data_IF_362710734654
#
_entry.id   IF_362710734654
#
_cell.length_a   1.000
_cell.length_b   1.000
_cell.length_c   1.000
_cell.angle_alpha   90.00
_cell.angle_beta   90.00
_cell.angle_gamma   90.00
#
_symmetry.space_group_name_H-M   'P 1'
#
loop_
_entity.id
_entity.type
_entity.pdbx_description
1 polymer ?
#
# COMPACT_ATOMS: atom_id res chain seq x y z
N UNK A 1 -10.36 59.23 87.98
CA UNK A 1 -10.01 60.64 87.41
C UNK A 1 -8.81 60.71 87.41
N UNK A 2 -8.20 61.11 86.06
CA UNK A 2 -6.71 61.79 85.91
C UNK A 2 -5.47 61.26 85.80
N UNK A 3 -4.81 60.98 85.02
CA UNK A 3 -4.15 61.48 83.79
C UNK A 3 -2.62 60.94 83.75
N UNK A 4 -2.45 60.60 82.92
CA UNK A 4 -1.11 60.94 82.16
C UNK A 4 0.28 60.73 82.62
N UNK A 5 1.32 60.49 82.19
CA UNK A 5 1.96 60.49 81.20
C UNK A 5 2.94 59.78 80.80
N UNK A 6 3.82 59.50 80.26
CA UNK A 6 5.11 59.11 79.16
C UNK A 6 6.28 59.17 80.13
N UNK A 7 7.13 58.02 79.32
CA UNK A 7 7.67 57.83 78.22
C UNK A 7 9.03 56.88 78.12
N UNK A 8 9.45 56.58 76.55
CA UNK A 8 10.56 56.44 75.98
C UNK A 8 11.68 55.40 76.88
N UNK A 9 12.54 54.09 76.22
CA UNK A 9 12.52 54.10 74.67
C UNK A 9 13.42 52.36 74.51
N UNK A 10 13.68 51.94 73.73
CA UNK A 10 14.05 51.96 72.20
C UNK A 10 14.46 50.67 71.81
N UNK A 11 14.35 50.80 69.75
CA UNK A 11 14.61 50.07 69.17
C UNK A 11 14.66 48.79 69.43
N UNK A 12 14.43 47.63 68.31
CA UNK A 12 15.13 47.42 66.92
C UNK A 12 14.28 47.26 65.65
N UNK A 13 14.17 47.54 64.42
CA UNK A 13 13.52 47.17 63.40
C UNK A 13 14.40 45.67 62.38
N UNK A 14 13.04 45.17 62.27
CA UNK A 14 13.28 44.01 61.48
C UNK A 14 12.19 44.06 60.49
N UNK A 15 12.58 43.87 59.48
CA UNK A 15 11.48 44.09 57.81
C UNK A 15 11.28 43.00 57.47
N UNK A 16 10.25 42.69 57.16
CA UNK A 16 9.95 41.14 56.51
C UNK A 16 8.68 41.34 56.18
N UNK A 17 8.57 41.74 54.19
CA UNK A 17 7.85 41.89 53.63
C UNK A 17 8.08 41.04 52.29
N UNK A 18 6.90 39.82 52.25
CA UNK A 18 7.15 38.71 51.46
C UNK A 18 6.39 38.97 50.29
N UNK A 19 7.36 38.94 49.48
CA UNK A 19 7.70 38.65 47.80
C UNK A 19 7.34 37.39 47.90
N UNK A 20 5.95 36.98 47.61
CA UNK A 20 5.63 35.88 46.78
C UNK A 20 5.91 36.16 45.34
N UNK A 21 7.16 35.21 44.73
CA UNK A 21 7.44 35.47 43.24
C UNK A 21 6.47 34.51 42.58
N UNK A 22 5.12 34.68 42.06
CA UNK A 22 4.62 33.52 41.00
C UNK A 22 5.81 33.31 40.15
N UNK A 23 6.19 32.60 39.91
CA UNK A 23 6.64 31.91 38.43
C UNK A 23 5.40 31.58 37.66
N UNK A 24 5.28 31.89 37.29
CA UNK A 24 4.28 31.26 36.35
C UNK A 24 5.36 30.88 34.99
N UNK A 25 6.09 29.49 35.08
CA UNK A 25 6.46 28.66 33.93
C UNK A 25 5.23 28.59 32.98
N UNK A 26 5.56 29.73 31.78
CA UNK A 26 4.74 28.99 30.62
C UNK A 26 5.85 28.00 29.97
N UNK A 27 5.05 26.76 29.94
CA UNK A 27 5.25 25.50 29.50
C UNK A 27 4.75 26.09 28.05
N UNK A 28 5.76 26.35 26.87
CA UNK A 28 5.39 26.34 25.91
C UNK A 28 5.06 24.62 25.27
N UNK A 29 3.53 24.81 25.15
CA UNK A 29 2.58 23.46 24.48
C UNK A 29 3.10 23.46 22.81
N UNK A 30 4.09 23.40 22.87
CA UNK A 30 4.50 22.83 20.98
C UNK A 30 2.85 22.25 20.58
N UNK A 31 2.24 22.84 19.97
CA UNK A 31 1.52 22.52 19.07
C UNK A 31 1.99 21.35 18.22
N UNK A 32 1.57 20.05 18.33
CA UNK A 32 1.52 18.74 17.81
C UNK A 32 1.68 19.21 15.75
N UNK A 33 2.76 18.56 15.34
CA UNK A 33 2.11 18.85 13.52
C UNK A 33 1.06 18.11 13.27
N UNK A 34 0.35 19.41 12.57
CA UNK A 34 -0.65 19.02 11.71
C UNK A 34 -0.42 18.39 10.14
N UNK A 35 -1.13 17.86 9.79
CA UNK A 35 -1.51 17.68 8.05
C UNK A 35 -1.61 19.17 7.36
N UNK A 36 -0.94 18.97 6.38
CA UNK A 36 -1.48 20.56 5.57
C UNK A 36 -1.67 20.24 4.21
N UNK A 37 -1.78 18.69 3.52
CA UNK A 37 -2.38 17.99 2.28
C UNK A 37 -1.41 18.63 1.58
N UNK A 38 -1.35 17.43 -0.03
CA UNK A 38 -0.57 17.48 -0.92
C UNK A 38 -0.92 18.71 -1.52
N UNK A 39 -1.59 19.08 -1.78
CA UNK A 39 -1.96 20.57 -2.43
C UNK A 39 -0.85 22.18 -2.45
N UNK A 40 -0.31 21.96 -0.46
CA UNK A 40 0.88 22.21 -0.31
C UNK A 40 2.45 22.04 -0.42
N UNK A 41 2.21 20.78 -0.27
CA UNK A 41 3.65 19.95 -1.08
C UNK A 41 3.96 20.72 -2.55
N UNK A 42 2.89 20.54 -3.19
CA UNK A 42 3.38 21.08 -4.76
C UNK A 42 3.43 22.33 -5.26
N UNK A 43 3.38 22.94 -4.15
CA UNK A 43 3.95 24.27 -4.73
C UNK A 43 5.41 24.32 -4.57
N UNK A 44 6.44 23.84 -3.67
CA UNK A 44 7.95 23.68 -3.99
C UNK A 44 7.86 22.50 -4.46
N UNK A 45 7.25 21.55 -4.46
CA UNK A 45 7.83 20.04 -5.03
C UNK A 45 6.83 19.79 -6.02
N UNK A 46 7.04 20.47 -7.17
CA UNK A 46 5.87 20.40 -8.68
C UNK A 46 6.44 18.98 -9.50
N UNK A 47 7.74 18.84 -9.69
CA UNK A 47 8.10 17.51 -10.31
C UNK A 47 7.19 16.31 -9.58
N UNK A 48 8.53 16.28 -8.08
CA UNK A 48 7.70 14.81 -7.50
C UNK A 48 6.36 15.01 -7.66
N UNK A 49 5.60 16.14 -7.39
CA UNK A 49 4.01 16.03 -7.30
C UNK A 49 3.25 15.90 -8.34
N UNK A 50 4.01 15.97 -9.89
CA UNK A 50 3.64 15.55 -11.18
C UNK A 50 3.86 13.96 -11.48
N UNK A 51 4.88 13.05 -10.76
CA UNK A 51 5.34 11.82 -11.11
C UNK A 51 4.14 10.97 -10.13
N UNK A 52 3.71 11.86 -8.48
CA UNK A 52 3.40 11.49 -7.62
C UNK A 52 1.60 11.17 -8.07
N UNK A 53 1.03 11.88 -8.90
CA UNK A 53 -0.57 11.90 -9.00
C UNK A 53 -0.80 11.20 -10.40
N UNK A 54 0.47 11.10 -11.26
CA UNK A 54 0.43 9.45 -12.02
C UNK A 54 0.51 8.62 -11.46
N UNK A 55 1.01 8.19 -10.14
CA UNK A 55 0.58 7.07 -9.55
C UNK A 55 -0.97 6.73 -8.46
N UNK A 56 -0.95 4.95 -8.66
CA UNK A 56 -2.07 4.49 -7.81
C UNK A 56 -2.18 5.05 -6.35
N UNK A 57 -1.61 5.95 -5.57
CA UNK A 57 -1.48 5.99 -4.33
C UNK A 57 -2.39 7.43 -3.87
N UNK A 58 -2.74 8.34 -4.79
CA UNK A 58 -3.76 9.37 -4.64
C UNK A 58 -5.20 8.89 -5.02
N UNK A 59 -5.14 7.87 -6.18
CA UNK A 59 -6.53 7.25 -5.98
C UNK A 59 -6.55 6.39 -5.19
N UNK A 60 -6.37 5.62 -3.98
CA UNK A 60 -6.76 4.83 -3.54
C UNK A 60 -7.98 4.54 -2.68
N UNK A 61 -8.46 5.86 -2.14
CA UNK A 61 -9.71 6.21 -2.33
C UNK A 61 -9.99 7.91 -3.10
N UNK A 62 -11.58 7.91 -3.36
CA UNK A 62 -11.73 8.92 -4.10
C UNK A 62 -12.85 9.56 -3.70
N UNK A 63 -13.55 10.55 -2.97
CA UNK A 63 -14.46 10.77 -2.87
C UNK A 63 -15.54 11.28 -3.85
N UNK A 64 -16.69 10.56 -4.19
CA UNK A 64 -18.05 10.82 -5.15
C UNK A 64 -19.29 11.50 -4.77
N UNK A 65 -19.74 12.20 -5.65
CA UNK A 65 -20.60 13.22 -5.44
C UNK A 65 -21.86 13.17 -6.37
N UNK A 66 -21.41 13.07 -7.77
CA UNK A 66 -22.67 12.76 -8.31
C UNK A 66 -22.17 12.42 -9.91
N UNK A 67 -20.97 12.30 -9.90
CA UNK A 67 -19.80 12.02 -11.50
C UNK A 67 -18.96 10.82 -10.87
N UNK A 68 -18.19 10.15 -12.10
CA UNK A 68 -17.59 9.12 -12.21
C UNK A 68 -16.35 9.57 -11.48
N UNK A 69 -15.12 8.63 -10.76
CA UNK A 69 -13.94 9.32 -10.36
C UNK A 69 -12.95 9.46 -11.98
N UNK A 70 -12.45 10.44 -11.32
CA UNK A 70 -11.47 11.00 -12.45
C UNK A 70 -9.73 10.66 -11.92
N UNK A 71 -9.13 10.84 -13.21
CA UNK A 71 -7.75 9.89 -13.33
C UNK A 71 -6.80 10.73 -14.43
N UNK A 72 -5.63 10.90 -14.30
CA UNK A 72 -4.76 11.45 -15.07
C UNK A 72 -5.11 10.99 -16.57
N UNK A 73 -4.89 11.50 -17.38
CA UNK A 73 -4.47 10.91 -19.15
C UNK A 73 -3.77 10.56 -19.14
N UNK A 74 -3.46 9.30 -19.77
CA UNK A 74 -2.76 8.50 -20.15
C UNK A 74 -2.77 7.44 -18.89
N UNK A 75 -3.67 7.24 -18.26
CA UNK A 75 -3.38 6.40 -16.81
C UNK A 75 -4.62 4.86 -16.52
N UNK A 76 -5.37 5.28 -15.81
CA UNK A 76 -6.45 4.26 -15.57
C UNK A 76 -7.76 4.81 -16.70
N UNK A 77 -8.04 3.28 -17.43
CA UNK A 77 -9.09 3.33 -18.25
C UNK A 77 -10.46 4.00 -17.27
N UNK A 78 -10.52 3.88 -16.51
CA UNK A 78 -11.31 4.64 -15.46
C UNK A 78 -12.16 3.50 -14.98
N UNK A 79 -13.31 3.76 -13.82
CA UNK A 79 -14.44 3.29 -13.40
C UNK A 79 -15.99 4.02 -14.03
N UNK A 80 -16.42 3.47 -15.27
CA UNK A 80 -17.50 4.01 -16.41
C UNK A 80 -18.77 3.85 -15.65
N UNK A 81 -19.18 3.20 -14.70
CA UNK A 81 -20.57 3.69 -13.90
C UNK A 81 -20.15 2.55 -12.91
N UNK A 82 -21.14 3.29 -12.06
CA UNK A 82 -21.56 2.63 -10.28
C UNK A 82 -22.08 0.96 -10.71
N UNK A 83 -22.13 0.74 -9.22
CA UNK A 83 -22.76 -1.00 -9.19
C UNK A 83 -24.14 -0.69 -9.74
N UNK A 84 -24.63 -1.82 -10.55
CA UNK A 84 -26.01 -2.29 -11.11
C UNK A 84 -27.12 -1.17 -10.22
N UNK A 85 -27.92 -1.07 -11.05
CA UNK A 85 -29.20 -0.32 -10.27
C UNK A 85 -29.11 0.81 -9.03
N UNK A 86 -27.66 1.78 -9.23
CA UNK A 86 -27.27 2.86 -8.63
C UNK A 86 -26.90 3.92 -9.59
N UNK A 87 -27.03 5.14 -8.80
CA UNK A 87 -26.64 5.74 -9.46
C UNK A 87 -25.22 6.72 -8.93
N UNK A 88 -24.44 7.37 -9.88
CA UNK A 88 -23.56 8.41 -9.11
C UNK A 88 -23.24 9.02 -7.90
N UNK A 89 -24.59 9.54 -7.22
CA UNK A 89 -25.53 10.42 -6.86
C UNK A 89 -25.50 9.41 -5.34
N UNK A 90 -25.46 8.20 -5.41
CA UNK A 90 -25.63 7.00 -4.08
C UNK A 90 -24.25 6.65 -3.67
N UNK A 91 -23.30 6.98 -4.18
CA UNK A 91 -22.07 6.47 -4.14
C UNK A 91 -21.60 7.92 -3.14
N UNK A 92 -20.74 7.54 -1.75
CA UNK A 92 -20.29 8.42 -1.19
C UNK A 92 -18.50 8.42 -1.18
N UNK A 93 -17.83 7.00 -1.83
CA UNK A 93 -16.59 7.05 -1.70
C UNK A 93 -16.53 5.60 -3.15
N UNK A 94 -15.19 5.96 -3.94
CA UNK A 94 -15.13 5.19 -4.48
C UNK A 94 -13.46 4.60 -3.81
N UNK A 95 -13.17 3.05 -3.80
CA UNK A 95 -12.21 2.65 -2.88
C UNK A 95 -11.31 1.68 -4.27
N UNK A 96 -10.32 2.20 -4.60
CA UNK A 96 -9.53 1.93 -5.98
C UNK A 96 -9.71 2.83 -7.28
N UNK A 97 -9.83 1.43 -8.20
CA UNK A 97 -10.46 2.06 -9.60
C UNK A 97 -9.24 2.87 -10.61
N UNK A 98 -8.11 2.65 -9.50
CA UNK A 98 -6.73 2.76 -10.63
C UNK A 98 -6.51 1.84 -11.08
N UNK A 99 -6.12 0.84 -11.17
CA UNK A 99 -5.56 0.17 -12.31
C UNK A 99 -5.65 -1.45 -11.76
N UNK A 100 -6.28 -2.06 -10.81
CA UNK A 100 -7.17 -3.14 -10.65
C UNK A 100 -8.36 -3.62 -10.55
N UNK A 101 -8.49 -3.04 -9.50
CA UNK A 101 -10.56 -3.09 -9.52
C UNK A 101 -10.85 -1.20 -8.53
N UNK A 102 -11.93 -1.62 -8.28
CA UNK A 102 -13.01 -0.50 -7.56
C UNK A 102 -14.04 -1.44 -7.01
N UNK A 103 -14.36 -0.53 -5.86
CA UNK A 103 -15.05 -0.94 -4.86
C UNK A 103 -16.22 0.71 -4.31
N UNK A 104 -17.09 0.32 -3.98
CA UNK A 104 -17.91 1.57 -3.94
C UNK A 104 -18.73 1.55 -2.42
N UNK A 105 -18.54 2.65 -1.69
CA UNK A 105 -19.62 2.60 -0.58
C UNK A 105 -20.96 3.59 -0.37
N UNK A 106 -21.97 3.50 -0.16
CA UNK A 106 -23.12 4.07 0.01
C UNK A 106 -23.25 5.39 0.67
N UNK A 107 -24.12 6.07 0.37
CA UNK A 107 -24.26 7.28 1.03
C UNK A 107 -24.33 7.25 2.64
N UNK A 108 -24.16 6.28 3.45
CA UNK A 108 -23.62 5.98 4.52
C UNK A 108 -22.14 5.40 4.92
N UNK A 109 -22.08 5.31 4.09
CA UNK A 109 -20.10 5.03 4.22
C UNK A 109 -19.82 3.63 4.42
N UNK A 110 -21.04 2.62 4.34
CA UNK A 110 -20.42 1.62 4.28
C UNK A 110 -20.07 0.65 2.98
N UNK A 111 -19.50 0.11 2.83
CA UNK A 111 -18.60 -1.32 1.77
C UNK A 111 -19.92 -1.50 1.32
N UNK A 112 -20.37 -1.57 0.02
CA UNK A 112 -21.40 -2.40 -0.91
C UNK A 112 -20.90 -4.04 -1.21
N UNK A 113 -21.65 -4.67 -0.21
CA UNK A 113 -21.19 -6.52 -1.02
C UNK A 113 -22.30 -7.11 -1.02
N UNK A 114 -21.76 -8.22 -1.83
CA UNK A 114 -22.80 -9.31 -2.19
C UNK A 114 -22.45 -10.08 -3.79
N UNK A 115 -22.91 -11.07 -3.93
CA UNK A 115 -22.55 -12.36 -5.11
C UNK A 115 -22.12 -11.82 -6.52
N UNK A 116 -22.81 -10.08 -6.62
CA UNK A 116 -22.49 -9.85 -8.17
C UNK A 116 -22.48 -8.09 -8.53
N UNK A 117 -21.80 -7.39 -8.67
CA UNK A 117 -22.24 -6.32 -9.50
C UNK A 117 -21.68 -5.56 -8.17
N UNK A 118 -20.59 -5.56 -7.23
CA UNK A 118 -19.99 -5.29 -6.30
C UNK A 118 -18.61 -4.62 -6.30
N UNK A 119 -17.88 -5.51 -6.92
CA UNK A 119 -16.52 -4.99 -7.23
C UNK A 119 -16.37 -4.83 -9.16
N UNK A 120 -15.99 -4.04 -8.98
CA UNK A 120 -15.60 -3.29 -10.99
C UNK A 120 -14.08 -3.62 -11.37
N UNK A 121 -13.57 -5.25 -11.94
CA UNK A 121 -12.10 -5.20 -12.27
C UNK A 121 -12.15 -4.60 -13.51
N UNK A 122 -10.93 -3.35 -13.34
CA UNK A 122 -10.28 -3.33 -14.65
C UNK A 122 -9.88 -4.07 -16.21
N UNK A 123 -10.16 -4.08 -16.91
CA UNK A 123 -9.17 -4.31 -17.97
C UNK A 123 -7.93 -4.71 -17.88
N UNK A 124 -7.26 -6.00 -17.99
CA UNK A 124 -6.15 -6.36 -17.69
C UNK A 124 -5.11 -7.28 -19.27
N UNK A 125 -4.35 -6.26 -19.76
CA UNK A 125 -3.85 -7.00 -21.18
C UNK A 125 -2.96 -8.06 -20.90
N UNK A 126 -2.15 -7.72 -19.50
CA UNK A 126 -1.00 -9.38 -19.16
C UNK A 126 -1.91 -10.18 -19.13
N UNK A 127 -3.24 -10.32 -18.73
CA UNK A 127 -3.91 -11.81 -18.51
C UNK A 127 -4.90 -11.47 -19.87
N UNK A 128 -4.58 -11.42 -20.57
CA UNK A 128 -6.31 -11.01 -21.63
C UNK A 128 -7.67 -10.99 -21.12
N UNK A 129 -7.43 -10.07 -20.13
CA UNK A 129 -8.91 -10.12 -19.29
C UNK A 129 -9.80 -8.75 -19.62
N UNK A 130 -10.83 -8.68 -20.17
CA UNK A 130 -11.68 -7.51 -20.33
C UNK A 130 -12.63 -6.82 -19.25
N UNK A 131 -12.45 -6.29 -18.83
CA UNK A 131 -12.89 -5.46 -17.69
C UNK A 131 -14.15 -5.93 -17.74
N UNK A 132 -14.81 -6.33 -16.22
CA UNK A 132 -16.31 -7.11 -15.61
C UNK A 132 -16.44 -6.70 -14.60
N UNK A 133 -17.83 -7.07 -13.91
CA UNK A 133 -18.32 -6.75 -12.85
C UNK A 133 -18.30 -7.98 -11.72
N UNK A 134 -18.06 -8.19 -10.88
CA UNK A 134 -18.18 -9.45 -9.70
C UNK A 134 -18.57 -9.14 -8.67
N UNK A 135 -18.86 -10.25 -7.31
CA UNK A 135 -19.13 -9.83 -6.52
C UNK A 135 -17.95 -9.74 -5.57
N UNK A 136 -18.29 -9.61 -4.22
CA UNK A 136 -17.31 -8.91 -3.02
C UNK A 136 -17.49 -9.07 -1.61
N UNK A 137 -17.06 -10.23 -1.01
CA UNK A 137 -17.63 -10.59 0.25
C UNK A 137 -18.99 -10.84 0.62
N UNK A 138 -19.76 -11.81 -0.26
CA UNK A 138 -20.99 -12.40 -0.09
C UNK A 138 -21.30 -12.58 0.66
N UNK A 139 -20.56 -13.30 1.93
CA UNK A 139 -21.01 -13.84 2.72
C UNK A 139 -21.14 -13.04 4.26
N UNK A 140 -20.97 -11.79 3.97
CA UNK A 140 -20.90 -10.39 5.06
C UNK A 140 -22.09 -9.30 4.72
N UNK A 141 -23.57 -9.89 4.11
CA UNK A 141 -24.52 -9.12 3.29
C UNK A 141 -24.40 -8.36 2.50
N UNK A 142 -25.12 -7.45 2.72
CA UNK A 142 -25.29 -6.11 1.45
C UNK A 142 -24.14 -5.55 1.44
N UNK A 143 -23.80 -4.65 2.55
CA UNK A 143 -22.71 -4.20 2.72
C UNK A 143 -22.10 -4.25 4.46
N UNK A 144 -21.08 -3.90 4.56
CA UNK A 144 -20.03 -3.63 5.86
C UNK A 144 -19.17 -2.72 5.78
N UNK A 145 -19.25 -2.49 6.63
CA UNK A 145 -18.21 -1.22 7.53
C UNK A 145 -16.70 -0.79 6.80
N UNK A 146 -16.18 0.30 6.50
CA UNK A 146 -14.88 0.77 6.36
C UNK A 146 -13.98 0.72 7.38
N UNK A 147 -13.24 -0.24 7.78
CA UNK A 147 -12.07 -0.12 8.10
C UNK A 147 -10.66 0.12 7.57
N UNK A 148 -10.70 0.18 6.31
CA UNK A 148 -9.14 0.68 5.65
C UNK A 148 -8.35 1.56 5.05
N UNK A 149 -9.13 2.00 6.01
CA UNK A 149 -8.12 4.13 6.06
C UNK A 149 -6.51 3.58 6.31
N UNK A 150 -6.36 2.80 6.91
CA UNK A 150 -4.80 2.68 7.31
C UNK A 150 -3.79 2.23 6.27
N UNK A 151 -4.45 2.28 5.21
CA UNK A 151 -3.78 1.93 3.55
C UNK A 151 -4.14 2.83 2.52
N UNK A 152 -5.06 3.63 2.80
CA UNK A 152 -5.91 3.99 1.40
C UNK A 152 -5.91 5.25 1.49
N UNK A 153 -5.67 6.16 2.84
CA UNK A 153 -6.19 7.35 3.32
C UNK A 153 -4.39 8.12 3.77
N UNK A 154 -4.54 9.25 4.53
CA UNK A 154 -3.62 9.92 4.58
C UNK A 154 -4.20 10.51 6.16
N UNK A 155 -3.39 10.26 7.28
CA UNK A 155 -3.59 10.89 8.53
C UNK A 155 -4.61 9.74 9.06
N UNK A 156 -4.86 8.21 8.85
CA UNK A 156 -6.17 7.90 9.40
C UNK A 156 -6.24 7.88 10.70
N UNK A 157 -6.90 7.53 11.68
CA UNK A 157 -7.64 7.61 12.91
C UNK A 157 -8.57 6.63 13.06
N UNK A 158 -8.19 5.37 13.30
CA UNK A 158 -9.35 4.26 13.74
C UNK A 158 -10.44 4.84 14.99
N UNK A 159 -11.61 5.00 14.75
CA UNK A 159 -12.63 5.33 15.77
C UNK A 159 -13.31 4.54 16.63
N UNK A 160 -13.72 3.48 15.74
CA UNK A 160 -14.59 2.27 15.99
C UNK A 160 -16.28 3.26 15.40
N UNK A 161 -16.98 2.14 15.45
CA UNK A 161 -18.49 1.84 15.51
C UNK A 161 -19.06 3.15 16.12
N UNK A 162 -18.87 3.64 17.32
CA UNK A 162 -19.13 4.49 18.01
C UNK A 162 -18.13 6.30 18.30
N UNK A 163 -17.29 6.04 17.45
CA UNK A 163 -16.35 7.18 17.33
C UNK A 163 -16.59 8.00 16.16
N UNK A 164 -16.00 9.08 16.11
CA UNK A 164 -16.08 10.67 14.96
C UNK A 164 -16.15 9.65 13.98
N UNK A 165 -16.98 9.63 12.52
CA UNK A 165 -16.65 8.73 11.12
C UNK A 165 -16.47 10.24 10.30
N UNK A 166 -15.43 9.68 9.41
CA UNK A 166 -15.47 10.82 8.26
C UNK A 166 -16.87 11.25 7.33
N UNK A 167 -17.01 12.29 7.37
CA UNK A 167 -18.09 13.18 6.98
C UNK A 167 -19.29 12.50 7.28
N UNK A 168 -19.11 12.80 8.93
CA UNK A 168 -20.50 12.22 9.68
C UNK A 168 -20.90 10.52 8.97
N UNK A 169 -20.09 9.86 8.27
CA UNK A 169 -20.42 8.22 7.68
C UNK A 169 -20.59 7.29 8.73
N UNK A 170 -21.72 7.33 8.85
CA UNK A 170 -21.21 5.80 10.57
C UNK A 170 -21.01 4.89 9.76
N UNK A 171 -20.96 3.91 8.63
CA UNK A 171 -20.11 2.92 8.03
C UNK A 171 -18.83 3.52 8.01
N UNK A 172 -18.46 4.17 8.13
CA UNK A 172 -16.97 4.71 8.36
C UNK A 172 -16.26 4.88 9.78
N UNK A 173 -15.42 3.80 10.26
CA UNK A 173 -14.94 3.69 11.43
C UNK A 173 -13.52 4.29 11.42
N UNK A 174 -14.19 5.41 11.47
CA UNK A 174 -12.71 6.68 11.08
C UNK A 174 -12.37 7.51 10.86
N UNK A 175 -11.64 8.41 11.36
CA UNK A 175 -11.58 10.01 10.11
C UNK A 175 -9.47 10.04 9.33
N UNK A 176 -9.82 10.55 8.14
CA UNK A 176 -8.36 11.26 7.99
C UNK A 176 -7.89 12.17 7.83
N UNK A 177 -7.08 12.80 7.54
CA UNK A 177 -6.63 13.64 7.16
C UNK A 177 -6.92 14.78 5.41
N UNK A 178 -6.72 13.34 4.75
CA UNK A 178 -7.01 13.26 3.29
C UNK A 178 -7.04 12.16 2.77
N UNK A 179 -7.96 12.35 1.58
CA UNK A 179 -8.51 11.05 0.93
C UNK A 179 -7.18 10.57 0.23
N UNK A 180 -6.69 9.38 0.04
CA UNK A 180 -5.37 8.68 -0.94
C UNK A 180 -4.71 8.47 0.21
N UNK A 181 -3.76 8.12 -0.70
CA UNK A 181 -2.12 7.71 0.36
C UNK A 181 -1.40 9.23 -0.36
N UNK A 182 -1.07 10.47 0.02
CA UNK A 182 -0.71 11.35 -0.11
C UNK A 182 0.72 11.93 0.19
N UNK A 183 1.27 12.61 -0.08
CA UNK A 183 2.81 13.19 0.91
C UNK A 183 3.33 12.66 2.04
N UNK A 184 1.90 12.89 3.32
CA UNK A 184 2.21 12.79 4.06
C UNK A 184 1.98 11.45 5.47
N UNK A 185 1.10 10.63 4.11
CA UNK A 185 0.83 9.17 4.46
C UNK A 185 2.25 8.67 5.15
N UNK A 186 3.57 9.02 3.81
CA UNK A 186 4.93 8.31 3.75
C UNK A 186 5.75 9.30 4.96
N UNK A 187 5.64 10.67 4.53
CA UNK A 187 6.66 11.40 5.21
C UNK A 187 5.60 12.33 6.13
N UNK A 188 5.00 12.23 6.91
CA UNK A 188 4.45 12.56 8.03
C UNK A 188 3.89 14.33 8.51
N UNK A 189 3.22 14.25 8.97
CA UNK A 189 2.65 16.11 8.97
C UNK A 189 3.43 17.46 9.00
N UNK A 190 3.10 17.73 7.51
CA UNK A 190 3.97 18.57 7.05
C UNK A 190 3.75 19.81 7.60
N UNK A 191 3.20 20.51 8.83
CA UNK A 191 3.24 21.76 8.94
C UNK A 191 4.39 22.73 9.66
N UNK A 192 5.03 22.00 10.35
CA UNK A 192 6.22 22.45 10.86
C UNK A 192 7.51 22.26 9.29
N UNK A 193 7.67 21.54 8.67
CA UNK A 193 8.67 21.69 6.93
C UNK A 193 8.29 23.18 6.45
N UNK A 194 6.87 23.12 6.05
CA UNK A 194 6.46 24.32 5.09
C UNK A 194 6.65 25.83 6.16
N UNK A 195 7.35 25.52 6.93
CA UNK A 195 7.29 27.33 7.75
C UNK A 195 8.84 27.46 7.71
N UNK A 196 9.63 26.37 7.66
CA UNK A 196 11.05 26.20 7.47
C UNK A 196 11.71 25.13 6.90
N UNK A 197 11.79 25.03 5.83
CA UNK A 197 11.55 23.94 4.58
C UNK A 197 13.48 23.63 4.87
N UNK A 198 14.45 24.60 4.83
CA UNK A 198 15.77 24.37 4.74
C UNK A 198 15.80 23.86 6.19
N UNK A 199 15.27 23.77 7.21
CA UNK A 199 15.91 23.30 8.69
C UNK A 199 14.86 22.53 9.53
N UNK A 200 13.79 22.30 8.85
CA UNK A 200 13.11 21.16 9.26
C UNK A 200 12.78 20.21 8.16
N UNK A 201 13.52 19.10 8.03
CA UNK A 201 13.20 17.94 7.14
C UNK A 201 12.31 16.98 7.74
N UNK A 202 11.36 16.39 6.42
CA UNK A 202 10.57 15.27 6.35
C UNK A 202 10.88 14.11 6.62
N UNK A 203 11.00 13.03 6.80
CA UNK A 203 11.27 11.54 7.30
C UNK A 203 11.58 11.13 6.00
N UNK A 204 12.69 10.31 5.64
CA UNK A 204 12.90 9.93 4.56
C UNK A 204 12.80 8.29 4.60
N UNK A 205 12.85 7.92 5.85
CA UNK A 205 12.38 6.28 6.43
C UNK A 205 11.06 5.94 5.66
N UNK A 206 11.67 4.81 4.73
CA UNK A 206 10.43 3.50 4.52
C UNK A 206 9.29 3.02 5.10
N UNK A 207 8.08 3.29 4.80
CA UNK A 207 6.95 2.37 5.76
C UNK A 207 5.96 1.66 4.77
N UNK A 208 6.59 1.75 3.97
CA UNK A 208 5.63 0.69 2.46
C UNK A 208 5.17 -0.77 3.24
N UNK A 209 6.01 -1.23 4.09
CA UNK A 209 5.25 -2.11 5.13
C UNK A 209 3.97 -1.81 5.81
N UNK A 210 3.64 -0.70 6.04
CA UNK A 210 2.61 -0.67 6.48
C UNK A 210 1.60 -0.47 5.87
N UNK A 211 1.47 -0.66 4.55
CA UNK A 211 0.39 -0.77 3.47
C UNK A 211 0.33 -2.16 2.97
N UNK A 212 1.77 -2.16 2.52
CA UNK A 212 1.69 -3.65 1.54
C UNK A 212 2.33 -4.65 2.09
N UNK A 213 1.33 -5.07 3.23
CA UNK A 213 1.38 -6.36 4.47
C UNK A 213 -0.14 -6.13 4.77
N UNK A 214 -0.45 -7.72 4.91
CA UNK A 214 -2.17 -7.86 5.30
C UNK A 214 -1.46 -8.31 7.01
N UNK A 215 -0.85 -9.20 7.66
CA UNK A 215 -0.86 -9.59 8.57
C UNK A 215 0.67 -9.75 9.61
N UNK A 216 0.60 -10.70 9.65
CA UNK A 216 2.07 -11.31 10.16
C UNK A 216 3.07 -11.09 9.33
N UNK A 217 3.89 -10.38 9.45
CA UNK A 217 5.12 -10.00 8.40
C UNK A 217 5.86 -11.73 7.96
N UNK A 218 5.80 -12.68 8.87
CA UNK A 218 6.39 -14.18 8.64
C UNK A 218 5.48 -14.78 8.05
N UNK A 219 4.59 -14.58 7.60
CA UNK A 219 3.72 -15.53 6.69
C UNK A 219 2.94 -14.66 5.25
N UNK A 220 3.17 -15.46 4.35
CA UNK A 220 2.16 -14.66 3.19
C UNK A 220 1.09 -15.71 2.70
N UNK A 221 0.15 -14.91 2.94
CA UNK A 221 -1.13 -15.42 2.88
C UNK A 221 -1.42 -15.25 1.38
N UNK A 222 -2.30 -16.83 0.82
CA UNK A 222 -2.58 -17.46 -0.09
C UNK A 222 -4.34 -18.03 -0.42
N UNK A 223 -4.65 -17.85 -1.46
CA UNK A 223 -5.96 -18.45 -1.52
C UNK A 223 -5.91 -18.60 -3.24
N UNK A 224 -6.39 -20.24 -3.59
CA UNK A 224 -6.84 -20.39 -4.75
C UNK A 224 -5.47 -20.64 -5.66
N UNK A 225 -4.31 -21.00 -4.73
CA UNK A 225 -3.18 -21.09 -5.82
C UNK A 225 -2.30 -20.28 -6.13
N UNK A 226 -3.13 -18.70 -5.69
CA UNK A 226 -2.20 -17.55 -5.78
C UNK A 226 -1.83 -16.76 -4.38
N UNK A 227 -1.14 -16.03 -4.53
CA UNK A 227 -0.33 -14.76 -2.94
C UNK A 227 -1.53 -13.77 -3.33
N UNK A 228 -2.06 -13.81 -2.32
CA UNK A 228 -3.18 -12.49 -1.91
C UNK A 228 -2.06 -11.16 -2.13
N UNK A 229 -3.01 -10.15 -2.41
CA UNK A 229 -2.51 -8.87 -2.73
C UNK A 229 -2.31 -8.42 -1.22
N UNK A 230 -1.38 -7.07 -1.80
CA UNK A 230 -0.72 -6.64 -0.66
C UNK A 230 0.15 -7.21 0.57
N UNK A 231 0.90 -8.78 -0.21
CA UNK A 231 1.76 -9.03 1.16
C UNK A 231 3.33 -9.14 -0.12
N UNK A 232 3.45 -8.00 -0.93
CA UNK A 232 4.96 -7.63 -1.52
C UNK A 232 6.09 -7.15 -0.49
N UNK A 233 5.67 -7.10 0.95
CA UNK A 233 6.56 -7.18 1.65
C UNK A 233 6.88 -8.20 2.50
N UNK A 234 5.90 -8.86 2.58
CA UNK A 234 6.60 -10.26 3.20
C UNK A 234 7.13 -11.48 1.93
N UNK A 235 6.77 -11.26 0.78
CA UNK A 235 7.38 -11.95 -0.30
C UNK A 235 8.97 -11.22 -0.07
N UNK A 236 9.51 -9.98 -0.02
CA UNK A 236 10.29 -9.67 0.15
C UNK A 236 11.25 -10.10 1.10
N UNK A 237 11.07 -10.45 2.38
CA UNK A 237 11.60 -10.40 3.59
C UNK A 237 11.51 -12.12 3.23
N UNK A 238 10.89 -12.92 3.03
CA UNK A 238 10.66 -14.16 2.96
C UNK A 238 12.28 -14.60 1.46
N UNK A 239 12.51 -13.33 1.09
CA UNK A 239 13.22 -13.53 -0.09
C UNK A 239 15.22 -13.27 0.31
N UNK A 240 15.71 -13.60 -0.68
CA UNK A 240 17.33 -13.39 -0.69
C UNK A 240 17.54 -12.13 -0.11
N UNK A 241 17.17 -10.96 -0.58
CA UNK A 241 17.05 -9.52 -0.94
C UNK A 241 16.35 -9.37 0.40
N UNK A 242 15.53 -10.02 1.39
CA UNK A 242 14.96 -8.93 2.88
C UNK A 242 15.56 -7.79 3.52
N UNK A 243 17.27 -7.84 3.34
CA UNK A 243 18.02 -6.83 3.88
C UNK A 243 17.50 -5.32 2.78
N UNK A 244 17.33 -5.51 1.55
CA UNK A 244 17.16 -4.01 0.83
C UNK A 244 15.60 -3.83 1.07
N UNK A 245 15.82 -2.18 0.99
CA UNK A 245 14.69 -1.41 1.59
C UNK A 245 13.82 -1.55 -0.28
N UNK A 246 12.84 -1.06 -0.19
CA UNK A 246 11.87 -0.95 -1.31
C UNK A 246 12.50 0.14 -2.39
N UNK A 247 13.11 1.04 -1.27
CA UNK A 247 13.26 2.28 -2.77
C UNK A 247 14.36 1.89 -3.23
N UNK A 248 14.94 0.78 -2.54
CA UNK A 248 16.24 0.35 -3.72
C UNK A 248 16.30 -0.06 -5.07
N UNK A 249 15.15 -0.60 -5.27
CA UNK A 249 14.62 -0.48 -6.68
C UNK A 249 13.42 0.30 -7.50
N UNK A 250 12.28 0.45 -6.64
CA UNK A 250 11.39 1.41 -7.10
C UNK A 250 11.54 2.65 -6.21
N UNK A 251 11.19 3.34 -7.74
CA UNK A 251 10.78 4.84 -7.65
C UNK A 251 9.31 5.26 -6.45
N UNK A 252 9.60 5.47 -5.33
CA UNK A 252 8.30 5.66 -4.35
C UNK A 252 7.43 6.39 -5.09
N UNK A 253 7.92 7.30 -5.99
CA UNK A 253 6.76 8.63 -6.26
C UNK A 253 6.37 8.50 -8.08
N UNK A 254 6.70 7.40 -8.22
CA UNK A 254 6.41 6.91 -9.93
C UNK A 254 5.59 5.94 -9.90
N UNK A 255 4.84 5.59 -10.84
CA UNK A 255 4.08 3.96 -11.20
C UNK A 255 4.78 3.38 -11.66
N UNK A 256 4.38 2.11 -11.19
CA UNK A 256 5.26 0.88 -12.09
C UNK A 256 4.21 0.45 -12.83
N UNK A 257 3.08 1.14 -13.51
CA UNK A 257 1.72 0.55 -14.12
C UNK A 257 1.79 1.19 -15.55
N UNK A 258 1.66 2.63 -15.09
CA UNK A 258 1.67 3.52 -16.29
C UNK A 258 2.38 4.87 -16.09
N UNK A 259 4.11 4.30 -15.82
CA UNK A 259 5.28 5.69 -15.85
C UNK A 259 4.99 4.93 -17.56
N UNK A 260 5.48 6.00 -18.16
CA UNK A 260 5.97 6.12 -19.47
C UNK A 260 6.95 6.50 -20.02
N UNK A 261 8.18 6.37 -19.18
CA UNK A 261 9.49 6.92 -19.22
C UNK A 261 10.86 5.73 -18.49
N UNK A 262 10.17 4.34 -18.16
CA UNK A 262 10.47 3.65 -17.29
C UNK A 262 11.64 3.48 -16.38
N UNK A 263 11.28 5.40 -15.51
CA UNK A 263 12.19 5.60 -14.43
C UNK A 263 11.94 5.46 -13.27
N UNK A 264 10.21 4.67 -12.74
CA UNK A 264 9.66 3.59 -12.01
C UNK A 264 10.92 2.84 -11.47
N UNK A 265 11.89 2.49 -12.15
CA UNK A 265 13.04 1.34 -11.25
C UNK A 265 14.18 1.91 -11.53
N UNK A 266 14.44 2.11 -10.04
CA UNK A 266 15.63 3.02 -9.80
C UNK A 266 16.88 1.95 -10.06
N UNK A 267 17.11 1.11 -9.64
CA UNK A 267 18.08 0.20 -9.60
C UNK A 267 17.30 -1.33 -10.69
N UNK A 268 18.00 -1.63 -11.88
CA UNK A 268 17.74 -3.34 -12.28
C UNK A 268 18.99 -4.19 -11.48
N UNK A 269 17.90 -5.57 -12.15
CA UNK A 269 18.36 -6.86 -11.18
C UNK A 269 20.12 -6.90 -12.01
N UNK A 270 20.55 -6.15 -13.16
CA UNK A 270 22.02 -6.37 -13.55
C UNK A 270 22.78 -5.16 -13.19
N UNK A 271 22.35 -4.05 -12.73
CA UNK A 271 22.86 -3.42 -11.97
C UNK A 271 24.23 -3.93 -10.53
N UNK A 272 22.99 -4.99 -9.69
CA UNK A 272 23.98 -5.88 -9.03
C UNK A 272 24.63 -7.40 -9.47
N UNK A 273 23.68 -7.60 -10.55
CA UNK A 273 23.86 -8.70 -10.98
C UNK A 273 24.60 -9.22 -12.16
N UNK A 274 26.06 -8.27 -12.28
CA UNK A 274 26.35 -7.86 -13.41
C UNK A 274 26.89 -9.12 -14.69
N UNK A 275 27.45 -10.23 -13.91
CA UNK A 275 27.86 -11.37 -13.96
C UNK A 275 26.56 -12.38 -14.33
N UNK A 276 25.53 -12.09 -14.60
CA UNK A 276 24.50 -12.97 -14.65
C UNK A 276 23.58 -12.23 -16.70
N UNK A 277 23.64 -13.21 -17.30
CA UNK A 277 23.25 -13.36 -18.64
C UNK A 277 22.24 -14.41 -18.97
N UNK A 278 21.36 -14.15 -19.46
CA UNK A 278 20.06 -14.78 -20.36
C UNK A 278 21.13 -15.48 -21.28
N UNK A 279 21.86 -16.84 -21.20
CA UNK A 279 22.12 -17.78 -22.11
C UNK A 279 21.13 -18.44 -22.74
N UNK A 280 20.74 -17.86 -23.43
CA UNK A 280 19.43 -18.89 -24.31
C UNK A 280 19.60 -18.35 -25.49
N UNK A 281 19.20 -19.56 -26.17
CA UNK A 281 19.98 -19.65 -27.53
C UNK A 281 19.07 -19.08 -28.81
N UNK A 282 17.90 -19.07 -28.33
CA UNK A 282 16.86 -18.62 -29.15
C UNK A 282 16.33 -17.25 -29.19
N UNK A 283 16.33 -16.35 -29.98
CA UNK A 283 15.98 -14.55 -30.21
C UNK A 283 14.32 -14.61 -29.79
N UNK A 284 13.52 -15.65 -29.50
CA UNK A 284 12.38 -15.49 -28.68
C UNK A 284 12.48 -15.44 -27.25
N UNK A 285 13.11 -15.50 -26.70
CA UNK A 285 13.93 -15.83 -25.08
C UNK A 285 14.39 -14.20 -24.74
N UNK A 286 14.34 -13.30 -25.65
CA UNK A 286 14.46 -12.16 -25.12
C UNK A 286 14.05 -11.65 -23.57
N UNK A 287 13.53 -12.79 -22.61
CA UNK A 287 12.94 -12.34 -21.25
C UNK A 287 13.74 -11.56 -20.56
N UNK A 288 13.12 -10.49 -19.87
CA UNK A 288 13.71 -9.63 -18.96
C UNK A 288 13.84 -11.16 -17.46
N UNK A 289 14.37 -10.43 -16.75
CA UNK A 289 14.81 -11.19 -15.01
C UNK A 289 13.40 -11.56 -14.45
N UNK A 290 12.48 -10.49 -14.62
CA UNK A 290 11.28 -10.60 -13.47
C UNK A 290 10.00 -11.87 -14.88
N UNK A 291 10.49 -12.01 -15.72
CA UNK A 291 9.51 -13.21 -15.92
C UNK A 291 9.95 -14.55 -15.36
N UNK A 292 10.93 -14.61 -14.86
CA UNK A 292 11.17 -16.10 -14.30
C UNK A 292 11.30 -16.06 -12.94
N UNK A 293 12.02 -14.95 -12.62
CA UNK A 293 11.99 -14.55 -11.07
C UNK A 293 11.36 -13.52 -10.21
N UNK A 294 10.35 -13.18 -10.79
CA UNK A 294 9.24 -12.31 -10.08
C UNK A 294 7.70 -12.74 -11.17
N UNK A 295 7.12 -14.18 -11.02
CA UNK A 295 5.77 -14.27 -11.80
C UNK A 295 4.91 -14.18 -11.50
N UNK A 296 4.10 -13.67 -12.24
CA UNK A 296 2.31 -13.06 -11.84
C UNK A 296 1.68 -14.74 -10.83
N UNK A 297 2.32 -14.55 -9.88
CA UNK A 297 1.44 -15.95 -8.65
C UNK A 297 0.86 -15.20 -7.50
N UNK A 298 0.90 -13.84 -7.60
CA UNK A 298 -0.24 -13.23 -6.55
C UNK A 298 -1.48 -12.44 -7.41
N UNK A 299 -2.88 -12.04 -6.62
CA UNK A 299 -3.74 -12.09 -7.21
C UNK A 299 -4.33 -10.49 -6.33
N UNK A 300 -4.26 -9.42 -7.17
CA UNK A 300 -5.53 -7.94 -6.86
C UNK A 300 -6.75 -8.72 -7.16
N UNK A 301 -7.12 -8.44 -8.51
CA UNK A 301 -8.18 -8.28 -9.29
C UNK A 301 -8.76 -9.72 -9.54
N UNK A 302 -7.89 -9.95 -10.67
CA UNK A 302 -8.04 -10.93 -11.59
C UNK A 302 -6.95 -12.11 -11.43
N UNK A 303 -6.95 -13.17 -12.23
CA UNK A 303 -6.78 -14.43 -12.50
C UNK A 303 -6.95 -15.27 -13.70
N UNK A 304 -6.00 -16.03 -14.47
CA UNK A 304 -5.77 -16.88 -15.31
C UNK A 304 -5.82 -18.31 -15.35
N UNK A 305 -6.51 -19.22 -15.72
CA UNK A 305 -5.73 -20.84 -15.46
C UNK A 305 -5.00 -20.95 -16.67
N UNK A 306 -4.21 -21.58 -16.70
CA UNK A 306 -2.95 -22.22 -18.16
C UNK A 306 -3.30 -23.59 -18.19
N UNK A 307 -3.59 -24.11 -18.69
CA UNK A 307 -2.96 -25.50 -19.02
C UNK A 307 -1.84 -25.86 -19.54
N UNK A 308 -1.56 -26.84 -18.44
CA UNK A 308 0.02 -27.31 -18.90
C UNK A 308 -0.04 -28.74 -18.57
N UNK A 309 0.92 -29.92 -19.28
CA UNK A 309 1.44 -30.68 -18.51
C UNK A 309 1.57 -31.03 -17.45
N UNK A 310 2.17 -30.12 -16.28
CA UNK A 310 2.02 -30.36 -14.37
C UNK A 310 0.70 -30.16 -14.37
N UNK A 311 -0.74 -30.02 -15.18
CA UNK A 311 -1.88 -29.41 -15.05
C UNK A 311 -2.31 -28.11 -15.09
N UNK A 312 -3.81 -27.73 -14.67
CA UNK A 312 -4.11 -26.72 -14.33
C UNK A 312 -3.29 -25.68 -13.86
N UNK A 313 -2.20 -24.38 -13.80
CA UNK A 313 -1.52 -23.50 -13.26
C UNK A 313 -2.49 -22.06 -13.11
N UNK A 314 -2.86 -21.43 -11.86
CA UNK A 314 -3.45 -20.58 -12.12
C UNK A 314 -2.06 -19.39 -12.07
N UNK A 315 -2.90 -18.46 -12.96
CA UNK A 315 -1.76 -16.64 -12.65
C UNK A 315 -2.60 -15.70 -12.41
N UNK A 316 -1.84 -14.78 -12.14
CA UNK A 316 -2.60 -13.48 -10.96
C UNK A 316 -2.09 -12.47 -11.62
N UNK A 317 -2.53 -11.36 -11.08
CA UNK A 317 -2.56 -10.03 -11.89
C UNK A 317 -1.26 -9.28 -11.25
N UNK A 318 -0.47 -9.98 -9.99
CA UNK A 318 0.31 -9.21 -9.85
C UNK A 318 1.80 -9.88 -9.72
N UNK A 319 2.68 -9.49 -9.71
CA UNK A 319 4.02 -10.27 -9.71
C UNK A 319 4.59 -10.06 -8.53
N UNK A 320 5.13 -11.59 -7.92
CA UNK A 320 5.81 -11.70 -6.65
C UNK A 320 6.93 -11.00 -6.07
N UNK A 321 7.35 -11.15 -4.97
CA UNK A 321 8.66 -10.22 -5.26
C UNK A 321 9.51 -11.38 -3.51
N UNK A 322 9.02 -12.75 -3.93
CA UNK A 322 9.59 -13.67 -3.60
C UNK A 322 11.16 -13.89 -4.81
N UNK A 323 12.22 -14.31 -4.82
CA UNK A 323 13.00 -13.89 -6.55
C UNK A 323 13.36 -15.56 -6.58
N UNK A 324 13.62 -16.34 -4.76
CA UNK A 324 14.71 -17.80 -5.34
C UNK A 324 13.73 -18.69 -6.39
N UNK A 325 14.23 -19.46 -7.21
CA UNK A 325 13.43 -20.36 -7.56
C UNK A 325 14.38 -21.72 -7.25
N UNK A 326 13.17 -22.81 -7.06
CA UNK A 326 14.08 -24.10 -6.73
C UNK A 326 13.91 -24.92 -7.81
N UNK A 327 14.69 -26.26 -7.47
CA UNK A 327 14.70 -26.99 -8.66
C UNK A 327 14.62 -28.17 -8.27
N UNK A 328 14.27 -28.39 -6.78
CA UNK A 328 13.53 -29.18 -6.03
C UNK A 328 11.82 -29.90 -6.40
N UNK A 329 11.89 -31.09 -7.23
CA UNK A 329 10.16 -30.99 -7.54
C UNK A 329 9.64 -31.41 -6.22
N UNK A 330 10.20 -31.57 -5.27
CA UNK A 330 9.69 -32.42 -4.04
C UNK A 330 8.53 -30.71 -3.32
N UNK A 331 9.01 -29.82 -3.71
CA UNK A 331 8.52 -28.05 -3.02
C UNK A 331 7.99 -28.17 -3.53
N UNK A 332 6.30 -28.01 -2.65
CA UNK A 332 5.32 -27.24 -2.90
C UNK A 332 5.33 -25.33 -2.66
N UNK A 333 4.84 -24.90 -3.46
CA UNK A 333 5.19 -23.39 -3.74
C UNK A 333 3.67 -22.97 -2.03
N UNK A 334 3.02 -24.04 -2.22
CA UNK A 334 1.68 -23.26 -1.09
C UNK A 334 1.53 -24.61 -0.19
N UNK A 335 1.25 -24.11 0.93
CA UNK A 335 1.18 -24.90 2.07
C UNK A 335 0.13 -25.76 2.20
N UNK A 336 0.00 -27.23 2.69
CA UNK A 336 -0.87 -28.25 1.84
C UNK A 336 -2.74 -27.63 1.75
N UNK A 337 -2.60 -26.52 2.97
CA UNK A 337 -4.25 -26.25 2.82
C UNK A 337 -4.52 -24.61 2.16
N UNK A 338 -3.28 -24.73 1.49
CA UNK A 338 -3.24 -23.44 0.35
C UNK A 338 -3.69 -21.95 0.98
N UNK A 339 -3.40 -21.83 2.29
CA UNK A 339 -3.47 -20.69 3.19
C UNK A 339 -2.58 -20.08 2.70
N UNK A 340 -0.95 -20.30 2.80
CA UNK A 340 0.03 -19.75 2.84
C UNK A 340 0.95 -20.39 1.95
N UNK A 341 1.44 -19.41 1.61
CA UNK A 341 3.38 -19.78 0.96
C UNK A 341 4.10 -20.77 1.66
N UNK A 342 4.50 -21.80 1.12
CA UNK A 342 5.10 -22.60 2.28
C UNK A 342 7.27 -21.93 2.50
N UNK A 343 6.99 -22.38 3.71
CA UNK A 343 8.45 -21.15 4.10
C UNK A 343 9.37 -22.64 4.64
N UNK A 344 10.48 -22.33 4.32
CA UNK A 344 11.89 -23.79 4.52
C UNK A 344 12.18 -23.31 6.11
N UNK A 345 13.38 -24.04 6.69
CA UNK A 345 12.67 -24.00 8.43
C UNK A 345 14.11 -22.80 8.34
N UNK A 346 14.30 -21.93 7.81
CA UNK A 346 15.04 -20.22 7.60
C UNK A 346 13.84 -19.36 7.48
N UNK A 347 12.87 -19.92 7.29
CA UNK A 347 11.94 -18.62 7.01
C UNK A 347 11.33 -18.11 5.45
N UNK A 348 12.36 -18.52 4.67
CA UNK A 348 12.88 -18.37 3.41
C UNK A 348 11.47 -19.36 2.15
N UNK A 349 11.12 -18.67 1.60
CA UNK A 349 9.91 -19.05 0.15
C UNK A 349 10.68 -19.29 -1.04
N UNK A 350 10.60 -19.92 -1.84
CA UNK A 350 11.15 -20.49 -3.34
C UNK A 350 9.77 -20.96 -3.90
N UNK A 351 9.82 -20.29 -5.19
CA UNK A 351 9.30 -20.32 -6.71
C UNK A 351 9.36 -21.38 -7.00
N UNK A 352 8.64 -22.49 -7.20
CA UNK A 352 8.80 -23.53 -8.38
C UNK A 352 8.74 -23.60 -9.83
N UNK A 353 9.26 -24.34 -10.36
CA UNK A 353 9.15 -24.66 -11.60
C UNK A 353 7.90 -24.50 -12.72
N UNK A 354 6.98 -24.90 -12.17
CA UNK A 354 5.86 -24.52 -12.67
C UNK A 354 5.14 -23.43 -12.86
N UNK A 355 5.18 -22.72 -11.72
CA UNK A 355 5.57 -21.22 -12.06
C UNK A 355 6.31 -20.43 -12.87
N UNK A 356 7.60 -20.48 -12.74
CA UNK A 356 8.79 -20.05 -13.48
C UNK A 356 8.89 -20.40 -15.11
N UNK A 357 8.85 -21.64 -15.52
CA UNK A 357 8.91 -21.80 -16.28
C UNK A 357 7.50 -22.62 -17.46
N UNK A 358 6.48 -22.95 -16.49
CA UNK A 358 5.54 -24.24 -17.46
C UNK A 358 4.14 -23.11 -17.65
N UNK A 359 4.42 -22.04 -17.35
CA UNK A 359 3.20 -20.93 -17.59
C UNK A 359 3.34 -20.36 -18.94
N UNK A 360 4.73 -20.40 -19.65
CA UNK A 360 5.13 -20.51 -21.19
C UNK A 360 5.13 -21.80 -21.95
N UNK A 361 6.09 -22.54 -21.42
CA UNK A 361 6.15 -23.74 -21.68
C UNK A 361 5.29 -24.71 -21.41
N UNK A 362 4.01 -24.83 -22.16
CA UNK A 362 2.80 -25.34 -21.05
C UNK A 362 2.38 -26.94 -22.06
N UNK A 363 3.38 -26.96 -23.27
CA UNK A 363 3.54 -28.18 -24.01
C UNK A 363 5.38 -29.28 -22.75
N UNK A 364 6.27 -28.74 -21.80
CA UNK A 364 6.75 -29.70 -21.52
C UNK A 364 6.92 -29.67 -20.06
N UNK A 365 7.56 -31.01 -19.30
CA UNK A 365 7.28 -31.57 -18.27
C UNK A 365 8.05 -30.49 -17.02
N UNK A 366 8.11 -31.16 -15.65
CA UNK A 366 8.52 -30.36 -14.55
C UNK A 366 10.35 -30.92 -14.61
N UNK A 367 10.23 -32.12 -15.41
CA UNK A 367 12.07 -32.88 -15.28
C UNK A 367 12.86 -31.92 -16.50
N UNK A 368 11.75 -31.19 -17.57
CA UNK A 368 12.38 -30.58 -18.56
C UNK A 368 12.50 -29.72 -17.98
N UNK A 369 11.59 -28.65 -17.19
CA UNK A 369 11.67 -27.65 -16.47
C UNK A 369 13.31 -27.61 -16.06
N UNK A 370 13.59 -28.57 -15.22
CA UNK A 370 14.74 -29.11 -14.35
C UNK A 370 16.23 -28.72 -14.61
N UNK A 371 16.05 -29.51 -15.66
CA UNK A 371 16.97 -29.79 -16.59
C UNK A 371 17.67 -28.60 -17.38
N UNK A 372 16.55 -27.41 -17.38
CA UNK A 372 17.18 -26.42 -18.29
C UNK A 372 17.11 -25.09 -17.70
N UNK A 373 16.76 -25.07 -16.16
CA UNK A 373 16.55 -23.98 -15.17
C UNK A 373 17.92 -23.48 -15.03
N UNK A 374 19.12 -24.57 -14.62
CA UNK A 374 20.37 -24.40 -14.07
C UNK A 374 21.38 -23.99 -15.60
N UNK A 375 20.85 -23.97 -16.76
CA UNK A 375 21.44 -23.26 -17.80
C UNK A 375 20.95 -22.02 -18.40
N UNK A 376 20.50 -21.42 -17.75
CA UNK A 376 19.56 -20.13 -18.12
C UNK A 376 20.43 -18.87 -18.10
N UNK A 377 21.20 -19.10 -16.82
CA UNK A 377 22.30 -18.29 -16.81
C UNK A 377 23.84 -18.79 -16.26
#
# INVERSE_FOLDING_TARGET
MTTAQHSLSSLIAGLLVSVLSFFVLSSSVYAKPAYVGDSQCRKCHIEIYQDYKHSGHPYKIQKITDKAPSYPDGTSPGVPNPPQGMGWEDISYVIGGYAWKARFMDKQGYILTGPENRQYNLANSDLDKSSHWTGYDADKGDRKPYTCGSCHTTGWIETGPEGPHQDNLEGIHGTWAQTGVTCEACHGPGSDHIKSPEKILLTTDENCGECHKRGDAQQIDASNGLIKHHEQYEDLLASPHNDLACSTCHNPHQSVKYSTDNTSITNSCLGCHKKKTVKLSNSEHQNECITCHMPRIAKSAVSKMIETKAGMIPIGDIRTHIYRITTDLTWQLFTKDGKFVQLDTKGKAHITLDRSCLTCHTDKTLEWAKTNAMQVH
#
